data_IF_449386259987
#
_entry.id   IF_449386259987
#
_cell.length_a   1.000
_cell.length_b   1.000
_cell.length_c   1.000
_cell.angle_alpha   90.00
_cell.angle_beta   90.00
_cell.angle_gamma   90.00
#
_symmetry.space_group_name_H-M   'P 1'
#
loop_
_entity.id
_entity.type
_entity.pdbx_description
1 polymer ?
#
# COMPACT_ATOMS: atom_id res chain seq x y z
N UNK A 1 12.36 1.80 31.76
CA UNK A 1 13.36 1.98 30.41
C UNK A 1 12.19 1.66 29.16
N UNK A 2 11.26 2.58 29.34
CA UNK A 2 10.05 3.00 28.36
C UNK A 2 9.53 4.63 27.76
N UNK A 3 10.48 5.42 27.75
CA UNK A 3 9.95 6.84 27.67
C UNK A 3 10.51 7.13 26.14
N UNK A 4 11.24 6.58 25.27
CA UNK A 4 11.90 6.93 23.87
C UNK A 4 10.91 6.53 23.10
N UNK A 5 10.63 5.45 22.53
CA UNK A 5 9.01 5.96 21.54
C UNK A 5 8.37 6.37 21.34
N UNK A 6 7.72 7.28 22.20
CA UNK A 6 6.49 8.76 22.37
C UNK A 6 7.21 9.97 21.75
N UNK A 7 8.17 10.21 22.07
CA UNK A 7 8.92 11.63 21.53
C UNK A 7 9.44 11.97 19.95
N UNK A 8 9.57 10.13 19.22
CA UNK A 8 9.65 10.19 18.05
C UNK A 8 8.57 10.46 17.33
N UNK A 9 7.47 9.57 17.61
CA UNK A 9 6.16 9.10 17.29
C UNK A 9 5.02 10.55 17.46
N UNK A 10 4.99 11.41 18.10
CA UNK A 10 4.58 13.15 18.11
C UNK A 10 5.15 13.70 17.26
N UNK A 11 6.83 13.75 17.17
CA UNK A 11 7.14 14.71 15.78
C UNK A 11 6.59 14.34 14.85
N UNK A 12 6.86 13.04 14.35
CA UNK A 12 6.30 12.12 12.58
C UNK A 12 4.83 13.05 12.56
N UNK A 13 3.90 13.01 13.75
CA UNK A 13 2.62 13.09 13.00
C UNK A 13 2.32 14.79 12.97
N UNK A 14 2.54 15.64 13.61
CA UNK A 14 2.72 16.62 13.30
C UNK A 14 2.88 17.37 11.66
N UNK A 15 4.23 16.63 11.11
CA UNK A 15 4.51 16.81 9.66
C UNK A 15 3.76 16.45 9.02
N UNK A 16 3.18 15.18 9.00
CA UNK A 16 2.26 14.81 8.15
C UNK A 16 1.03 15.32 7.92
N UNK A 17 0.51 15.67 9.63
CA UNK A 17 -0.46 16.74 9.00
C UNK A 17 -0.45 18.42 7.99
N UNK A 18 0.70 18.67 8.50
CA UNK A 18 1.10 19.46 7.69
C UNK A 18 1.27 19.59 5.97
N UNK A 19 2.00 18.20 5.88
CA UNK A 19 2.24 18.16 4.65
C UNK A 19 1.27 17.59 3.39
N UNK A 20 -0.39 17.19 3.82
CA UNK A 20 -1.63 16.77 3.43
C UNK A 20 -1.69 18.53 3.11
N UNK A 21 -1.89 19.68 4.23
CA UNK A 21 -2.48 20.52 3.72
C UNK A 21 -1.95 21.73 2.39
N UNK A 22 -0.66 20.97 2.69
CA UNK A 22 0.22 22.17 1.67
C UNK A 22 0.30 21.75 -0.31
N UNK A 23 -0.53 20.36 -0.08
CA UNK A 23 -0.48 20.08 -1.27
C UNK A 23 -1.32 20.19 -2.18
N UNK A 24 -2.38 20.81 -1.96
CA UNK A 24 -3.69 21.58 -2.52
C UNK A 24 -2.93 23.03 -3.03
N UNK A 25 -1.99 23.78 -2.88
CA UNK A 25 -1.68 25.28 -3.65
C UNK A 25 -0.66 25.82 -3.86
N UNK A 26 0.03 24.62 -4.01
CA UNK A 26 1.12 25.08 -5.03
C UNK A 26 1.60 24.78 -6.21
N UNK A 27 0.51 24.75 -6.95
CA UNK A 27 1.00 24.91 -8.89
C UNK A 27 1.55 25.83 -9.14
N UNK A 28 2.77 26.40 -9.06
CA UNK A 28 3.29 27.48 -9.64
C UNK A 28 4.91 27.49 -9.14
N UNK A 29 5.29 26.38 -9.61
CA UNK A 29 6.85 26.49 -10.15
C UNK A 29 6.99 26.11 -11.61
N UNK A 30 7.72 27.18 -12.05
CA UNK A 30 8.56 27.67 -13.58
C UNK A 30 9.24 26.61 -13.92
N UNK A 31 8.83 25.33 -14.04
CA UNK A 31 9.83 24.33 -14.91
C UNK A 31 8.94 24.08 -15.98
N UNK A 32 9.32 24.09 -17.46
CA UNK A 32 8.21 23.22 -18.35
C UNK A 32 8.27 21.50 -18.01
N UNK A 33 7.28 21.18 -18.21
CA UNK A 33 7.15 19.77 -17.97
C UNK A 33 6.67 19.58 -19.69
N UNK A 34 7.16 18.52 -19.98
CA UNK A 34 6.75 18.05 -21.15
C UNK A 34 5.51 17.49 -21.65
N UNK A 35 4.71 18.04 -22.34
CA UNK A 35 3.32 17.47 -22.90
C UNK A 35 3.09 15.85 -22.71
N UNK A 36 2.31 14.75 -22.02
CA UNK A 36 2.87 13.61 -22.13
C UNK A 36 2.87 13.26 -23.48
N UNK A 37 3.85 12.34 -24.20
CA UNK A 37 4.21 11.57 -24.83
C UNK A 37 3.95 9.79 -25.29
N UNK A 38 2.78 9.11 -25.88
CA UNK A 38 3.14 7.78 -25.72
C UNK A 38 4.31 6.97 -25.66
N UNK A 39 3.96 6.30 -24.69
CA UNK A 39 5.16 5.35 -24.40
C UNK A 39 4.95 3.98 -25.24
N UNK A 40 5.51 4.23 -26.69
CA UNK A 40 4.98 3.12 -27.19
C UNK A 40 6.21 2.57 -28.50
N UNK A 41 7.26 2.79 -27.82
CA UNK A 41 8.73 1.66 -28.45
C UNK A 41 9.45 0.96 -27.69
N UNK A 42 9.31 -0.29 -28.05
CA UNK A 42 9.76 -1.17 -26.97
C UNK A 42 10.67 -1.98 -27.93
N UNK A 43 11.41 -2.79 -27.09
CA UNK A 43 12.85 -3.70 -27.62
C UNK A 43 12.89 -4.87 -26.44
N UNK A 44 12.75 -6.19 -27.48
CA UNK A 44 12.35 -7.24 -27.18
C UNK A 44 13.86 -8.28 -26.31
N UNK A 45 15.00 -7.82 -27.57
CA UNK A 45 16.25 -8.13 -27.14
C UNK A 45 16.85 -8.41 -28.61
N UNK A 46 15.57 -8.58 -29.32
CA UNK A 46 15.30 -9.40 -30.75
C UNK A 46 15.21 -8.35 -31.76
N UNK A 47 13.68 -7.60 -31.43
CA UNK A 47 13.54 -6.68 -32.23
C UNK A 47 12.43 -5.45 -31.86
N UNK A 48 12.04 -4.41 -32.18
CA UNK A 48 11.62 -3.22 -32.49
C UNK A 48 10.30 -3.79 -32.58
N UNK A 49 9.11 -3.62 -31.70
CA UNK A 49 7.82 -3.74 -31.24
C UNK A 49 7.48 -1.88 -30.93
N UNK A 50 6.27 -1.35 -31.81
CA UNK A 50 5.71 -0.42 -31.78
C UNK A 50 4.14 -0.28 -31.50
N UNK A 51 4.10 -0.38 -30.09
CA UNK A 51 2.51 -0.10 -29.70
C UNK A 51 2.50 0.61 -27.76
N UNK A 52 0.99 1.28 -27.82
CA UNK A 52 1.17 1.98 -26.50
C UNK A 52 0.09 1.01 -25.76
N UNK A 53 -0.28 -0.28 -26.69
CA UNK A 53 -1.18 -1.01 -26.01
C UNK A 53 -0.09 -2.76 -25.69
N UNK A 54 1.05 -2.51 -25.24
CA UNK A 54 1.92 -3.99 -24.86
C UNK A 54 0.95 -5.20 -24.14
N UNK A 55 1.21 -6.65 -24.61
CA UNK A 55 0.64 -7.57 -23.85
C UNK A 55 2.34 -8.04 -23.60
N UNK A 56 2.69 -8.40 -21.91
CA UNK A 56 3.06 -9.07 -21.01
C UNK A 56 3.09 -10.81 -21.12
N UNK A 57 3.78 -11.48 -21.38
CA UNK A 57 3.17 -12.96 -21.24
C UNK A 57 4.55 -13.11 -19.96
N UNK A 58 4.53 -14.38 -19.20
CA UNK A 58 5.65 -14.65 -18.43
C UNK A 58 7.10 -14.91 -18.96
N UNK A 59 7.87 -14.41 -18.40
CA UNK A 59 9.61 -14.96 -18.88
C UNK A 59 9.68 -13.52 -20.47
N UNK A 60 8.93 -13.03 -20.40
CA UNK A 60 8.62 -11.74 -21.38
C UNK A 60 9.32 -10.71 -21.35
N UNK A 61 10.34 -9.68 -21.68
CA UNK A 61 10.67 -8.56 -21.08
C UNK A 61 10.60 -7.68 -21.93
N UNK A 62 10.17 -6.21 -22.16
CA UNK A 62 10.28 -5.47 -23.46
C UNK A 62 10.68 -4.30 -22.27
N UNK A 63 11.90 -3.40 -23.16
CA UNK A 63 12.77 -2.02 -23.01
C UNK A 63 12.30 -1.27 -23.70
N UNK A 64 12.50 0.43 -23.29
CA UNK A 64 12.06 1.73 -23.73
C UNK A 64 13.65 1.79 -23.59
N UNK A 65 13.78 2.31 -25.10
CA UNK A 65 15.63 3.04 -24.74
C UNK A 65 15.79 3.86 -24.75
N UNK A 66 14.59 4.77 -24.10
CA UNK A 66 14.68 6.47 -23.84
C UNK A 66 15.10 6.24 -22.19
N UNK A 67 15.79 6.92 -21.70
CA UNK A 67 16.11 7.44 -20.29
C UNK A 67 15.57 8.38 -19.77
N UNK A 68 15.07 8.00 -18.42
CA UNK A 68 14.22 8.95 -17.89
C UNK A 68 15.18 9.27 -16.16
N UNK A 69 14.74 10.64 -15.78
CA UNK A 69 15.04 10.55 -14.31
C UNK A 69 14.02 11.35 -13.36
N UNK A 70 12.99 12.30 -13.62
CA UNK A 70 12.07 12.78 -13.32
C UNK A 70 10.98 12.61 -14.12
N UNK A 71 10.04 12.00 -13.65
CA UNK A 71 8.50 11.43 -14.75
C UNK A 71 7.71 11.22 -14.47
N UNK A 72 6.36 11.58 -14.87
CA UNK A 72 4.71 10.98 -14.42
C UNK A 72 4.79 9.51 -15.73
N UNK A 73 4.90 8.53 -15.69
CA UNK A 73 4.03 7.68 -16.32
C UNK A 73 2.28 7.13 -15.97
N UNK A 74 1.54 7.22 -16.95
CA UNK A 74 0.44 7.13 -16.78
C UNK A 74 -0.05 5.70 -17.78
N UNK A 75 -1.24 4.82 -17.21
CA UNK A 75 -1.78 3.74 -18.10
C UNK A 75 -2.89 3.23 -17.59
N UNK A 76 -3.04 2.18 -18.13
CA UNK A 76 -4.27 1.23 -17.39
C UNK A 76 -3.54 -0.11 -17.62
N UNK A 77 -3.77 -0.95 -17.00
CA UNK A 77 -3.69 -2.50 -16.52
C UNK A 77 -4.60 -3.31 -16.99
N UNK A 78 -4.75 -4.51 -16.99
CA UNK A 78 -5.43 -5.77 -17.04
C UNK A 78 -4.85 -6.78 -16.79
N UNK A 79 -4.77 -7.40 -15.21
CA UNK A 79 -4.97 -8.66 -14.72
C UNK A 79 -5.77 -9.53 -14.92
N UNK A 80 -5.10 -11.03 -14.90
CA UNK A 80 -5.68 -11.72 -15.13
C UNK A 80 -5.94 -12.93 -13.77
N UNK A 81 -6.64 -13.88 -13.20
CA UNK A 81 -6.61 -14.44 -11.83
C UNK A 81 -4.97 -15.22 -11.77
N UNK A 82 -4.30 -14.69 -10.64
CA UNK A 82 -2.74 -15.70 -11.05
C UNK A 82 -1.83 -14.71 -11.65
N UNK A 83 -1.93 -13.74 -12.70
CA UNK A 83 -1.51 -13.18 -13.28
C UNK A 83 -0.34 -12.25 -12.61
N UNK A 84 0.99 -11.85 -12.89
CA UNK A 84 1.76 -11.16 -12.50
C UNK A 84 2.84 -10.66 -13.51
N UNK A 85 2.94 -8.62 -13.55
CA UNK A 85 3.86 -8.32 -14.31
C UNK A 85 4.64 -6.92 -12.89
N UNK A 86 5.59 -6.89 -13.93
CA UNK A 86 6.33 -5.65 -13.09
C UNK A 86 6.51 -4.50 -14.01
N UNK A 87 6.49 -3.19 -13.61
CA UNK A 87 6.96 -2.37 -14.73
C UNK A 87 8.40 -1.61 -13.98
N UNK A 88 9.21 -1.72 -14.32
CA UNK A 88 10.57 -1.69 -13.86
C UNK A 88 11.01 -0.04 -14.36
N UNK A 89 11.54 1.02 -13.55
CA UNK A 89 11.85 2.15 -13.82
C UNK A 89 13.13 2.40 -13.33
N UNK A 90 14.24 3.48 -13.35
CA UNK A 90 15.73 3.65 -13.75
C UNK A 90 16.35 2.54 -13.90
N UNK A 91 16.21 1.46 -14.52
CA UNK A 91 16.69 0.27 -14.79
C UNK A 91 17.39 0.08 -15.83
N UNK A 92 18.49 -0.75 -16.04
CA UNK A 92 19.66 -1.06 -17.38
C UNK A 92 18.68 -2.05 -17.86
N UNK A 93 17.24 -2.45 -17.20
CA UNK A 93 16.68 -4.00 -18.52
C UNK A 93 16.87 -4.98 -17.07
N UNK A 94 17.26 -5.27 -16.34
CA UNK A 94 17.76 -6.39 -15.31
C UNK A 94 17.11 -6.13 -13.97
N UNK A 95 17.47 -5.32 -13.46
CA UNK A 95 16.95 -4.40 -12.18
C UNK A 95 16.70 -2.75 -12.07
N UNK A 96 16.47 -2.52 -11.08
CA UNK A 96 15.72 -1.00 -10.90
C UNK A 96 14.34 -1.38 -9.92
N UNK A 97 14.00 -0.15 -9.61
CA UNK A 97 12.54 0.29 -8.95
C UNK A 97 11.61 -0.52 -9.97
N UNK A 98 10.84 -1.55 -8.97
CA UNK A 98 9.67 -2.15 -9.79
C UNK A 98 8.36 -2.01 -9.15
N UNK A 99 7.19 -1.29 -9.96
CA UNK A 99 5.70 -1.59 -9.58
C UNK A 99 5.02 -2.96 -10.21
N UNK A 100 4.71 -3.77 -9.27
CA UNK A 100 4.10 -4.47 -9.25
C UNK A 100 2.36 -4.46 -9.97
N UNK A 101 1.99 -5.10 -10.90
CA UNK A 101 0.69 -5.66 -11.50
C UNK A 101 0.01 -7.03 -10.92
N UNK A 102 -0.63 -7.26 -10.18
CA UNK A 102 -0.83 -8.64 -9.64
C UNK A 102 -2.31 -8.54 -8.89
N UNK A 103 -3.54 -8.85 -8.98
CA UNK A 103 -4.94 -8.56 -8.14
C UNK A 103 -5.15 -9.67 -6.91
N UNK A 104 -5.88 -10.35 -8.04
CA UNK A 104 -6.49 -11.78 -7.07
C UNK A 104 -5.24 -12.42 -6.17
N UNK A 105 -6.14 -13.48 -5.71
CA UNK A 105 -4.73 -14.72 -4.93
C UNK A 105 -5.10 -13.75 -3.55
N UNK A 106 -5.84 -14.50 -2.29
CA UNK A 106 -5.52 -14.35 -0.98
C UNK A 106 -3.60 -14.50 -0.66
N UNK A 107 -2.93 -15.46 -1.18
CA UNK A 107 -1.90 -15.89 -0.51
C UNK A 107 -0.42 -14.51 -0.86
N UNK A 108 -1.01 -13.78 -2.13
CA UNK A 108 -0.23 -12.75 -2.54
C UNK A 108 0.53 -11.54 -1.67
N UNK A 109 1.71 -11.51 -1.53
CA UNK A 109 2.54 -10.96 -0.79
C UNK A 109 2.67 -9.43 -1.83
N UNK A 110 2.96 -9.59 -2.47
CA UNK A 110 2.84 -8.37 -3.58
C UNK A 110 1.46 -7.81 -4.57
N UNK A 111 0.91 -7.01 -3.97
CA UNK A 111 -0.63 -6.47 -5.24
C UNK A 111 0.00 -5.35 -6.00
N UNK A 112 -0.79 -4.75 -6.78
CA UNK A 112 -0.99 -4.40 -7.56
C UNK A 112 -0.70 -2.87 -7.18
N UNK A 113 0.32 -1.83 -7.49
CA UNK A 113 1.01 -0.78 -7.21
C UNK A 113 2.09 -1.06 -6.33
N UNK A 114 2.52 -1.60 -5.57
CA UNK A 114 3.67 -2.21 -4.20
C UNK A 114 4.72 -1.70 -5.18
N UNK A 115 5.49 -1.18 -4.93
CA UNK A 115 6.99 -0.59 -4.57
C UNK A 115 7.87 -2.01 -4.17
N UNK A 116 8.25 -2.89 -4.82
CA UNK A 116 8.41 -4.17 -4.76
C UNK A 116 9.76 -3.90 -4.04
N UNK A 117 9.64 -4.56 -2.61
CA UNK A 117 10.95 -5.00 -1.80
C UNK A 117 11.12 -3.39 -0.75
N UNK A 118 10.15 -2.73 -1.05
CA UNK A 118 10.29 -1.19 -0.72
C UNK A 118 8.73 -0.84 0.40
N UNK A 119 7.60 -1.15 -0.19
CA UNK A 119 6.68 -0.77 0.06
C UNK A 119 5.44 -2.05 -0.45
N UNK A 120 5.62 -2.84 0.04
CA UNK A 120 4.88 -4.26 -0.61
C UNK A 120 3.29 -4.35 -0.08
N UNK A 121 2.18 -4.08 -0.91
CA UNK A 121 0.95 -3.47 -0.63
C UNK A 121 0.30 -5.13 -0.24
N UNK A 122 -0.42 -5.70 0.38
CA UNK A 122 -1.50 -6.91 0.67
C UNK A 122 -2.89 -6.73 0.28
N UNK A 123 -3.63 -5.68 -0.28
CA UNK A 123 -4.60 -5.59 -1.07
C UNK A 123 -4.31 -4.94 -1.94
N UNK A 124 -5.16 -5.39 -3.08
CA UNK A 124 -4.95 -4.12 -4.57
C UNK A 124 -6.56 -3.43 -4.21
N UNK A 125 -6.70 -2.20 -5.01
CA UNK A 125 -7.77 -1.83 -5.16
C UNK A 125 -8.43 -1.70 -6.83
N UNK A 126 -7.91 -2.79 -7.30
CA UNK A 126 -8.32 -3.36 -8.36
C UNK A 126 -8.36 -4.84 -8.23
N UNK A 127 -9.77 -5.15 -9.56
CA UNK A 127 -9.70 -6.31 -9.79
C UNK A 127 -9.12 -7.03 -11.32
N UNK A 128 -8.92 -8.47 -11.20
CA UNK A 128 -8.83 -9.49 -12.19
C UNK A 128 -9.87 -9.38 -13.33
N UNK A 129 -9.08 -8.99 -14.03
CA UNK A 129 -10.49 -9.21 -15.77
C UNK A 129 -11.00 -7.94 -15.86
N UNK A 130 -10.52 -7.03 -15.07
CA UNK A 130 -11.25 -5.32 -15.43
C UNK A 130 -9.68 -4.43 -15.30
N UNK A 131 -10.25 -3.54 -16.75
CA UNK A 131 -8.61 -2.07 -16.79
C UNK A 131 -9.20 -1.56 -15.69
N UNK A 132 -8.01 -1.24 -14.81
CA UNK A 132 -7.42 -0.18 -14.12
C UNK A 132 -6.76 0.27 -14.05
N UNK A 133 -6.67 2.17 -13.79
CA UNK A 133 -5.88 3.19 -14.10
C UNK A 133 -4.34 2.86 -12.90
N UNK A 134 -3.44 3.35 -13.56
CA UNK A 134 -2.57 3.43 -13.12
C UNK A 134 -1.43 4.59 -12.87
N UNK A 135 -0.74 5.36 -11.96
CA UNK A 135 0.08 6.48 -12.45
C UNK A 135 1.05 6.42 -11.31
N UNK A 136 2.68 6.40 -12.14
CA UNK A 136 4.02 6.44 -11.05
C UNK A 136 4.48 7.65 -11.68
N UNK A 137 4.84 8.27 -10.11
CA UNK A 137 5.01 10.06 -10.61
C UNK A 137 6.56 9.82 -9.62
N UNK A 138 7.76 10.41 -10.53
CA UNK A 138 9.16 9.77 -10.13
C UNK A 138 9.72 11.83 -10.05
N UNK A 139 10.32 11.94 -8.94
CA UNK A 139 10.53 13.61 -9.12
C UNK A 139 11.30 13.87 -7.63
N UNK A 140 12.62 14.01 -8.13
CA UNK A 140 13.72 14.35 -7.14
C UNK A 140 13.90 12.79 -6.27
N UNK A 141 13.70 12.85 -5.12
CA UNK A 141 13.73 11.48 -4.14
C UNK A 141 12.21 11.21 -4.41
N UNK A 142 10.82 11.27 -4.46
CA UNK A 142 10.55 11.00 -4.17
C UNK A 142 9.68 9.94 -5.56
N UNK A 143 9.01 8.79 -4.94
CA UNK A 143 8.28 8.01 -5.61
C UNK A 143 6.83 8.04 -5.06
N UNK A 144 5.54 8.59 -6.07
CA UNK A 144 4.27 8.36 -5.75
C UNK A 144 3.52 6.87 -6.99
N UNK A 145 2.85 6.21 -6.14
CA UNK A 145 2.10 5.07 -7.34
C UNK A 145 0.56 5.41 -6.35
N UNK A 146 0.02 5.64 -7.72
CA UNK A 146 -1.83 5.83 -7.87
C UNK A 146 -2.19 4.50 -8.27
N UNK A 147 -3.50 4.04 -8.36
CA UNK A 147 -4.19 3.15 -8.91
C UNK A 147 -5.45 2.96 -8.76
N UNK A 148 -6.41 3.31 -9.57
CA UNK A 148 -7.81 3.96 -9.48
C UNK A 148 -7.80 4.87 -9.25
N UNK A 149 -6.81 6.16 -9.26
CA UNK A 149 -6.63 7.53 -8.31
C UNK A 149 -6.39 7.85 -7.16
N UNK A 150 -6.01 6.53 -6.74
CA UNK A 150 -5.71 6.28 -4.85
C UNK A 150 -4.57 6.43 -5.01
N UNK A 151 -3.60 7.16 -4.22
CA UNK A 151 -2.42 7.28 -3.67
C UNK A 151 -1.66 5.80 -3.05
N UNK A 152 -0.99 4.89 -3.32
CA UNK A 152 -0.93 3.61 -2.44
C UNK A 152 0.13 3.43 -1.98
N UNK A 153 0.98 4.17 -2.88
CA UNK A 153 2.66 4.54 -2.25
C UNK A 153 2.82 5.91 -2.26
N UNK A 154 3.75 6.49 -1.31
CA UNK A 154 4.34 7.78 -1.15
C UNK A 154 6.00 7.28 -0.71
N UNK A 155 6.51 7.07 -1.09
CA UNK A 155 8.02 6.77 -0.73
C UNK A 155 9.21 8.42 -0.83
N UNK A 156 9.63 8.51 -0.36
CA UNK A 156 10.81 9.41 -0.17
C UNK A 156 12.50 8.74 0.04
N UNK A 157 13.10 8.30 -1.15
CA UNK A 157 14.81 7.63 -1.24
C UNK A 157 15.69 8.61 -0.20
N UNK A 158 15.75 8.14 0.81
CA UNK A 158 16.75 8.86 2.28
C UNK A 158 18.32 8.71 1.23
N UNK A 159 19.02 9.81 2.13
CA UNK A 159 20.78 9.79 1.36
C UNK A 159 21.18 8.58 1.56
N UNK A 160 20.92 7.63 2.54
CA UNK A 160 21.00 6.59 2.91
C UNK A 160 20.29 5.00 3.18
N UNK A 161 19.53 4.73 1.64
CA UNK A 161 18.78 3.58 1.52
C UNK A 161 19.54 2.07 1.86
N UNK A 162 18.93 1.64 2.26
CA UNK A 162 18.76 -0.26 2.65
C UNK A 162 18.86 -0.84 1.53
N UNK A 163 19.30 -1.49 0.98
CA UNK A 163 18.97 -2.61 0.15
C UNK A 163 19.76 -3.99 0.56
N UNK A 164 19.62 -5.12 0.19
CA UNK A 164 20.28 -6.45 -0.04
C UNK A 164 20.95 -6.90 -1.17
N UNK A 165 21.79 -7.59 -1.29
CA UNK A 165 22.36 -7.82 -2.47
C UNK A 165 21.73 -7.89 -3.53
N UNK A 166 20.34 -8.52 -3.48
CA UNK A 166 19.72 -8.66 -4.49
C UNK A 166 19.16 -7.55 -5.20
N UNK A 167 18.88 -6.46 -4.82
CA UNK A 167 18.29 -5.38 -4.67
C UNK A 167 18.96 -3.93 -4.60
N UNK A 168 20.50 -4.45 -4.76
CA UNK A 168 21.27 -3.08 -4.54
C UNK A 168 21.18 -2.61 -5.68
N UNK A 169 20.35 -2.30 -6.67
CA UNK A 169 20.42 -1.34 -7.89
C UNK A 169 18.89 -0.99 -7.57
N UNK A 170 17.80 -0.90 -6.48
CA UNK A 170 16.64 -0.24 -6.35
C UNK A 170 17.30 1.06 -6.23
N UNK A 171 17.48 1.67 -6.98
CA UNK A 171 18.45 3.43 -6.16
C UNK A 171 17.41 4.42 -7.66
N UNK A 172 17.19 5.62 -6.86
CA UNK A 172 16.75 6.59 -7.90
C UNK A 172 18.18 6.88 -8.79
N UNK A 173 17.82 6.99 -10.30
CA UNK A 173 18.92 7.27 -10.56
C UNK A 173 18.39 8.23 -11.92
N UNK A 174 19.13 8.39 -13.26
CA UNK A 174 18.40 7.69 -14.52
C UNK A 174 18.51 6.63 -15.05
N UNK A 175 17.89 6.64 -16.00
CA UNK A 175 17.93 4.71 -16.31
C UNK A 175 16.17 4.63 -17.41
N UNK A 176 16.10 3.59 -17.93
CA UNK A 176 15.10 3.36 -18.62
C UNK A 176 13.90 2.49 -17.80
N UNK A 177 12.93 2.53 -18.95
CA UNK A 177 11.20 2.02 -19.02
C UNK A 177 11.33 0.58 -19.06
N UNK A 178 11.03 -0.78 -18.27
CA UNK A 178 10.59 -1.67 -18.78
C UNK A 178 9.68 -2.20 -18.22
N UNK A 179 9.22 -3.39 -19.28
CA UNK A 179 8.15 -4.48 -18.64
C UNK A 179 8.67 -5.24 -18.47
N UNK A 180 8.28 -6.30 -17.05
CA UNK A 180 8.80 -7.92 -17.31
C UNK A 180 7.28 -8.70 -16.54
N UNK A 181 6.98 -10.31 -17.39
CA UNK A 181 6.44 -10.45 -17.48
C UNK A 181 6.59 -11.69 -15.90
N UNK A 182 5.95 -11.78 -14.96
CA UNK A 182 6.71 -12.48 -13.83
C UNK A 182 5.52 -14.17 -14.23
N UNK A 183 4.17 -14.02 -13.73
CA UNK A 183 3.42 -15.13 -13.70
C UNK A 183 2.26 -14.61 -14.73
N UNK A 184 1.75 -15.87 -16.08
CA UNK A 184 0.88 -15.85 -17.06
C UNK A 184 0.94 -14.88 -17.93
N UNK A 185 0.16 -13.72 -17.91
CA UNK A 185 -0.32 -12.31 -19.02
C UNK A 185 -1.05 -11.41 -18.39
N UNK A 186 0.00 -10.14 -18.63
CA UNK A 186 -0.81 -8.91 -18.53
C UNK A 186 -0.92 -7.97 -19.36
N UNK A 187 -1.73 -7.31 -19.78
CA UNK A 187 -2.32 -6.27 -20.53
C UNK A 187 -1.97 -5.28 -20.26
N UNK A 188 -0.93 -4.23 -21.02
CA UNK A 188 -1.62 -2.48 -20.62
C UNK A 188 -1.76 -2.21 -21.93
N UNK A 189 -2.34 -0.74 -21.83
CA UNK A 189 -2.99 0.44 -22.78
C UNK A 189 -2.83 1.55 -22.12
N UNK A 190 -2.56 2.67 -23.47
CA UNK A 190 -2.80 3.95 -23.21
C UNK A 190 -1.62 4.47 -22.50
N UNK A 191 -0.17 3.34 -22.76
CA UNK A 191 0.85 3.76 -21.63
C UNK A 191 1.34 5.57 -22.41
N UNK A 192 1.49 6.47 -21.23
CA UNK A 192 1.89 8.03 -21.77
C UNK A 192 3.32 8.04 -20.74
N UNK A 193 4.08 8.93 -21.43
CA UNK A 193 5.06 9.28 -19.99
C UNK A 193 5.47 10.90 -20.30
N UNK A 194 5.16 11.96 -19.67
CA UNK A 194 5.73 12.65 -18.77
C UNK A 194 7.28 13.17 -18.58
N UNK A 195 7.90 13.80 -18.91
CA UNK A 195 9.45 14.16 -18.79
C UNK A 195 8.80 15.66 -18.11
N UNK A 196 9.30 15.15 -16.31
CA UNK A 196 9.02 16.46 -15.40
C UNK A 196 10.20 17.20 -15.05
N UNK A 197 10.30 18.35 -15.12
CA UNK A 197 11.09 19.56 -14.21
C UNK A 197 11.79 18.67 -13.09
N UNK A 198 13.31 18.85 -12.94
CA UNK A 198 14.02 18.76 -11.51
C UNK A 198 12.98 19.99 -10.39
N UNK A 199 12.68 19.65 -9.53
CA UNK A 199 12.40 20.74 -8.20
C UNK A 199 13.28 21.15 -7.76
N UNK A 200 13.54 22.34 -7.81
CA UNK A 200 15.06 23.03 -7.32
C UNK A 200 14.87 22.83 -5.82
N UNK A 201 14.06 22.68 -5.45
CA UNK A 201 14.67 21.86 -3.70
C UNK A 201 13.42 20.89 -3.52
N UNK A 202 13.11 19.71 -3.16
CA UNK A 202 12.30 19.13 -2.52
C UNK A 202 12.36 19.09 -0.38
N UNK A 203 11.27 19.52 -0.58
CA UNK A 203 11.00 19.65 1.09
C UNK A 203 11.57 18.50 2.18
N UNK A 204 11.24 16.98 1.45
CA UNK A 204 12.39 15.86 2.02
C UNK A 204 13.68 16.31 1.67
N UNK A 205 14.45 17.51 1.37
CA UNK A 205 15.61 17.49 1.29
C UNK A 205 16.02 18.26 2.57
N UNK A 206 15.00 19.03 3.33
CA UNK A 206 15.09 19.91 4.48
C UNK A 206 14.65 18.85 5.61
N UNK A 207 14.25 17.76 5.51
CA UNK A 207 14.25 16.79 6.68
C UNK A 207 15.86 16.57 7.09
N UNK A 208 15.53 15.60 8.33
CA UNK A 208 17.03 14.72 8.68
C UNK A 208 17.14 14.04 8.42
N UNK A 209 18.61 13.30 7.81
CA UNK A 209 18.60 12.71 6.70
C UNK A 209 18.03 11.00 7.37
N UNK A 210 17.43 10.26 7.04
CA UNK A 210 16.67 8.86 7.47
C UNK A 210 17.70 7.72 6.75
N UNK A 211 18.27 7.12 8.01
CA UNK A 211 19.36 6.39 7.68
C UNK A 211 18.23 5.04 7.68
N UNK A 212 17.80 4.09 6.77
CA UNK A 212 17.50 3.25 6.51
C UNK A 212 18.06 1.84 7.03
N UNK A 213 19.42 1.96 6.92
CA UNK A 213 19.90 0.37 7.67
C UNK A 213 19.42 0.33 9.08
N UNK A 214 18.70 1.57 9.50
CA UNK A 214 18.43 1.34 11.18
C UNK A 214 16.55 1.31 11.09
N UNK A 215 15.88 0.92 9.73
CA UNK A 215 14.77 1.26 9.69
C UNK A 215 14.36 -0.23 9.50
N UNK A 216 13.42 -0.94 10.63
CA UNK A 216 13.37 -2.69 10.58
C UNK A 216 11.82 -2.49 9.58
N UNK A 217 10.87 -1.76 9.07
CA UNK A 217 10.42 -1.86 8.39
C UNK A 217 10.78 -1.86 7.10
N UNK A 218 11.87 -1.06 6.33
CA UNK A 218 12.45 -1.22 5.33
C UNK A 218 13.29 -2.49 5.32
N UNK A 219 14.00 -3.01 6.37
CA UNK A 219 14.72 -4.27 6.41
C UNK A 219 13.79 -5.37 6.16
N UNK A 220 12.64 -5.14 6.71
CA UNK A 220 11.65 -6.60 6.83
C UNK A 220 11.31 -6.92 5.31
N UNK A 221 10.93 -5.28 4.81
CA UNK A 221 10.19 -5.77 3.34
C UNK A 221 11.08 -5.73 2.17
N UNK A 222 12.49 -5.74 2.30
CA UNK A 222 13.62 -6.19 1.43
C UNK A 222 13.49 -7.55 1.74
N UNK A 223 13.02 -8.07 2.73
CA UNK A 223 13.33 -9.83 2.90
C UNK A 223 11.69 -10.28 2.44
N UNK A 224 11.28 -9.29 1.94
CA UNK A 224 9.31 -10.08 1.90
C UNK A 224 8.81 -10.43 2.87
N UNK A 225 9.57 -9.90 4.05
CA UNK A 225 8.56 -10.24 5.21
C UNK A 225 6.95 -9.31 5.12
N UNK A 226 5.88 -10.10 5.88
CA UNK A 226 5.02 -8.84 5.42
C UNK A 226 4.49 -7.91 7.01
N UNK A 227 4.27 -7.25 6.44
CA UNK A 227 4.72 -5.56 7.39
C UNK A 227 3.30 -5.03 7.33
N UNK A 228 2.38 -5.92 8.32
CA UNK A 228 0.73 -5.84 8.72
C UNK A 228 0.32 -5.56 10.38
N UNK A 229 -0.41 -4.47 10.33
CA UNK A 229 -1.41 -4.12 11.76
C UNK A 229 -2.24 -4.85 11.16
N UNK A 230 -2.90 -5.76 11.50
CA UNK A 230 -4.61 -6.54 11.24
C UNK A 230 -5.56 -5.39 12.83
N UNK A 231 -5.23 -5.09 13.72
CA UNK A 231 -6.00 -4.63 14.59
C UNK A 231 -5.77 -2.94 14.90
N UNK A 232 -6.48 -2.27 13.74
CA UNK A 232 -6.73 -0.81 13.47
C UNK A 232 -8.32 -0.64 13.98
N UNK A 233 -8.17 0.22 14.73
CA UNK A 233 -10.10 0.77 14.84
C UNK A 233 -10.28 2.00 14.15
N UNK A 234 -10.72 2.65 13.71
CA UNK A 234 -11.47 3.90 13.69
C UNK A 234 -12.20 4.62 14.71
N UNK A 235 -11.00 4.81 15.65
CA UNK A 235 -11.85 5.80 16.35
C UNK A 235 -10.85 6.70 17.34
N UNK A 236 -11.87 7.44 18.06
CA UNK A 236 -10.85 8.49 19.12
C UNK A 236 -10.43 9.89 17.97
N UNK A 237 -10.91 9.93 17.20
CA UNK A 237 -10.56 10.98 15.72
C UNK A 237 -9.67 10.54 14.63
N UNK A 238 -9.56 8.97 14.55
CA UNK A 238 -8.70 8.67 13.67
C UNK A 238 -9.63 8.13 12.28
N UNK A 239 -9.87 8.92 11.63
CA UNK A 239 -10.42 8.71 10.05
C UNK A 239 -9.81 8.01 9.02
N UNK A 240 -10.48 7.55 7.97
CA UNK A 240 -10.09 6.45 7.15
C UNK A 240 -8.53 7.29 6.25
N UNK A 241 -8.65 8.65 6.32
CA UNK A 241 -8.07 9.65 5.48
C UNK A 241 -6.56 9.69 6.14
N UNK A 242 -7.19 9.59 7.74
CA UNK A 242 -5.34 9.88 8.78
C UNK A 242 -5.03 8.46 8.48
N UNK A 243 -6.19 7.46 8.57
CA UNK A 243 -4.79 5.89 8.92
C UNK A 243 -4.84 5.68 7.65
N UNK A 244 -4.98 6.47 6.65
CA UNK A 244 -4.30 5.91 5.11
C UNK A 244 -3.01 6.38 5.12
N UNK A 245 -3.16 7.91 5.89
CA UNK A 245 -1.90 8.56 5.24
C UNK A 245 -0.50 7.97 6.45
N UNK A 246 -0.88 7.67 7.83
CA UNK A 246 -0.07 6.76 8.50
C UNK A 246 0.24 5.62 7.77
N UNK A 247 -0.34 4.89 7.64
CA UNK A 247 -0.30 3.61 6.86
C UNK A 247 1.12 3.82 5.42
N UNK A 248 1.08 4.58 4.95
CA UNK A 248 1.77 5.59 3.89
C UNK A 248 3.09 5.76 4.46
N UNK A 249 3.13 6.72 5.49
CA UNK A 249 4.11 7.03 6.04
C UNK A 249 4.96 6.24 6.90
N UNK A 250 4.51 5.33 7.54
CA UNK A 250 5.01 4.02 8.27
C UNK A 250 5.46 2.70 7.67
N UNK A 251 5.03 2.64 6.20
CA UNK A 251 5.41 1.55 5.39
C UNK A 251 4.40 0.31 5.97
N UNK A 252 3.78 0.73 7.07
CA UNK A 252 2.82 -0.36 7.26
C UNK A 252 1.29 -0.41 6.94
N UNK A 253 1.65 -1.88 6.17
CA UNK A 253 0.02 -2.27 5.69
C UNK A 253 -1.33 -2.46 6.80
N UNK A 254 -2.07 -1.51 7.20
CA UNK A 254 -3.43 -1.36 7.75
C UNK A 254 -4.27 -2.49 7.31
N UNK A 255 -5.05 -3.52 8.56
CA UNK A 255 -6.12 -4.04 8.70
C UNK A 255 -7.25 -3.26 9.74
N UNK A 256 -8.03 -2.56 8.77
CA UNK A 256 -8.97 -1.91 9.71
C UNK A 256 -10.27 -2.80 9.66
N UNK A 257 -10.34 -2.95 11.34
CA UNK A 257 -11.27 -3.77 11.54
C UNK A 257 -12.62 -2.79 12.98
N UNK A 258 -13.83 -2.92 12.44
CA UNK A 258 -14.75 -2.50 13.69
C UNK A 258 -14.99 -3.70 14.54
N UNK A 259 -15.31 -3.01 15.95
CA UNK A 259 -15.73 -4.23 16.85
C UNK A 259 -17.44 -4.71 16.14
N UNK A 260 -17.77 -6.26 16.73
CA UNK A 260 -19.21 -6.80 15.77
C UNK A 260 -19.70 -7.50 16.68
N UNK A 261 -20.88 -7.29 17.30
CA UNK A 261 -21.80 -8.05 18.02
C UNK A 261 -21.86 -7.80 19.24
N UNK A 262 -21.85 -8.04 20.45
CA UNK A 262 -22.28 -7.45 21.98
C UNK A 262 -20.95 -7.35 22.96
N UNK A 263 -20.96 -5.72 23.25
CA UNK A 263 -20.24 -5.91 24.32
C UNK A 263 -18.59 -4.83 24.36
N UNK A 264 -18.49 -4.60 22.80
CA UNK A 264 -17.06 -4.10 22.25
C UNK A 264 -17.00 -2.16 22.57
N UNK A 265 -16.38 -1.61 22.41
CA UNK A 265 -15.95 -0.58 22.67
C UNK A 265 -15.83 -0.01 21.42
N UNK A 266 -16.68 1.44 21.17
CA UNK A 266 -16.35 2.13 19.61
C UNK A 266 -17.05 1.79 18.97
N UNK A 267 -17.13 1.84 17.51
CA UNK A 267 -17.89 1.34 16.37
C UNK A 267 -18.18 0.09 16.36
N UNK A 268 -19.72 -0.34 16.78
CA UNK A 268 -20.28 -1.89 17.01
C UNK A 268 -20.86 -2.25 15.63
N UNK A 269 -21.15 -3.13 14.98
CA UNK A 269 -21.84 -3.56 13.89
C UNK A 269 -22.83 -4.75 14.66
N UNK A 270 -23.64 -4.89 14.26
CA UNK A 270 -24.92 -5.22 15.57
C UNK A 270 -26.05 -6.08 13.91
N UNK A 271 -25.56 -5.85 12.78
CA UNK A 271 -26.67 -6.64 11.41
C UNK A 271 -25.60 -6.75 10.48
N UNK A 272 -26.51 -7.37 9.42
CA UNK A 272 -25.50 -7.64 8.28
C UNK A 272 -25.77 -6.16 7.31
N UNK A 273 -26.66 -5.17 7.56
CA UNK A 273 -26.55 -4.11 6.82
C UNK A 273 -25.20 -2.95 7.27
N UNK A 274 -25.30 -3.27 8.97
CA UNK A 274 -23.96 -2.35 9.21
C UNK A 274 -23.04 -2.62 8.77
N UNK A 275 -22.72 -3.72 8.43
CA UNK A 275 -21.64 -4.19 7.84
C UNK A 275 -21.26 -4.16 6.67
N UNK A 276 -22.17 -4.21 5.52
CA UNK A 276 -22.05 -3.82 4.04
C UNK A 276 -21.96 -2.40 4.47
N UNK A 277 -22.37 -1.45 4.93
CA UNK A 277 -22.26 -0.26 5.36
C UNK A 277 -21.01 0.25 5.69
N UNK A 278 -20.09 -0.16 6.57
CA UNK A 278 -18.93 -0.34 6.94
C UNK A 278 -17.90 -0.31 5.93
N UNK A 279 -18.18 -2.00 5.06
CA UNK A 279 -17.14 -2.17 4.33
C UNK A 279 -17.34 -1.70 3.01
N UNK A 280 -18.37 -0.77 2.41
CA UNK A 280 -18.61 0.53 1.41
C UNK A 280 -18.45 1.62 1.89
N UNK A 281 -17.55 2.05 2.92
CA UNK A 281 -17.23 3.00 3.72
C UNK A 281 -15.60 3.31 3.37
N UNK A 282 -15.45 1.74 3.49
CA UNK A 282 -13.53 1.60 3.87
C UNK A 282 -13.26 1.02 2.62
N UNK A 283 -13.39 0.50 1.55
CA UNK A 283 -13.45 -0.20 0.43
C UNK A 283 -12.63 0.30 -0.31
N UNK A 284 -13.19 1.45 -0.62
CA UNK A 284 -11.69 2.55 -1.52
C UNK A 284 -10.18 2.43 -0.71
N UNK A 285 -9.89 2.23 -0.23
CA UNK A 285 -8.99 2.20 0.66
C UNK A 285 -8.01 1.16 0.75
N UNK A 286 -6.56 1.25 0.69
CA UNK A 286 -5.69 0.19 0.53
C UNK A 286 -5.54 -0.99 1.78
N UNK A 287 -7.11 -0.89 2.68
CA UNK A 287 -6.64 -1.59 3.52
C UNK A 287 -7.11 -2.91 3.58
N UNK A 288 -6.61 -3.92 4.14
CA UNK A 288 -7.31 -5.05 4.50
C UNK A 288 -8.44 -4.61 5.39
N UNK A 289 -9.64 -5.44 5.31
CA UNK A 289 -10.79 -5.14 5.77
C UNK A 289 -11.14 -6.17 6.80
N UNK A 290 -11.12 -6.13 7.97
CA UNK A 290 -11.30 -7.23 8.98
C UNK A 290 -12.83 -7.23 9.72
N UNK A 291 -12.75 -7.83 10.96
CA UNK A 291 -13.87 -7.05 11.67
C UNK A 291 -13.20 -8.17 13.25
N UNK A 292 -13.51 -7.67 14.37
CA UNK A 292 -13.28 -8.02 15.88
C UNK A 292 -14.55 -8.34 16.24
N UNK A 293 -14.79 -9.90 15.99
CA UNK A 293 -15.93 -10.65 16.98
C UNK A 293 -15.94 -10.53 18.65
N UNK A 294 -16.76 -9.77 18.98
CA UNK A 294 -17.16 -9.55 20.43
C UNK A 294 -18.32 -10.23 21.01
N UNK A 295 -18.22 -11.09 22.15
CA UNK A 295 -18.72 -11.71 22.95
C UNK A 295 -18.98 -13.21 22.20
N UNK A 296 -19.52 -13.89 22.68
CA UNK A 296 -20.05 -15.56 22.69
C UNK A 296 -20.82 -15.84 21.26
N UNK A 297 -21.65 -14.88 20.80
CA UNK A 297 -22.43 -15.07 19.87
C UNK A 297 -22.36 -13.77 18.88
N UNK A 298 -21.27 -13.82 18.70
CA UNK A 298 -21.26 -12.29 17.27
C UNK A 298 -21.11 -13.53 15.89
N UNK A 299 -20.84 -14.52 15.74
CA UNK A 299 -21.12 -15.47 14.45
C UNK A 299 -21.90 -16.01 14.37
N UNK A 300 -23.14 -16.09 15.32
CA UNK A 300 -24.67 -16.17 14.85
C UNK A 300 -25.28 -14.99 14.57
N UNK A 301 -24.99 -13.66 14.86
CA UNK A 301 -25.19 -12.70 14.45
C UNK A 301 -25.63 -11.77 13.26
N UNK A 302 -24.53 -12.52 12.44
CA UNK A 302 -23.91 -12.55 10.75
C UNK A 302 -23.97 -13.51 9.91
N UNK A 303 -25.30 -13.08 9.50
CA UNK A 303 -24.84 -13.98 7.70
C UNK A 303 -23.49 -14.64 7.06
N UNK A 304 -23.24 -15.89 7.04
CA UNK A 304 -21.71 -16.23 5.91
C UNK A 304 -21.74 -15.31 5.09
N UNK A 305 -22.42 -14.48 4.59
CA UNK A 305 -22.46 -14.04 3.07
C UNK A 305 -21.83 -12.47 3.49
N UNK A 306 -22.31 -12.25 5.16
CA UNK A 306 -22.11 -10.81 5.26
C UNK A 306 -20.57 -11.00 5.88
N UNK A 307 -20.37 -11.87 6.53
CA UNK A 307 -18.63 -12.06 7.32
C UNK A 307 -17.78 -12.28 5.84
N UNK A 308 -17.77 -13.13 5.38
CA UNK A 308 -17.16 -13.50 3.58
C UNK A 308 -16.70 -12.19 3.07
N UNK A 309 -17.20 -11.37 3.12
CA UNK A 309 -16.66 -9.92 2.43
C UNK A 309 -15.69 -9.56 3.10
N UNK A 310 -15.25 -9.69 4.28
CA UNK A 310 -14.06 -9.71 4.80
C UNK A 310 -12.40 -10.40 4.43
N UNK A 311 -11.56 -9.68 4.71
CA UNK A 311 -10.30 -10.24 4.44
C UNK A 311 -9.66 -11.04 5.32
N UNK A 312 -10.14 -10.67 6.67
CA UNK A 312 -9.72 -11.62 8.10
C UNK A 312 -11.37 -11.25 8.84
N UNK A 313 -11.07 -12.27 9.80
CA UNK A 313 -11.76 -12.21 11.09
C UNK A 313 -11.11 -12.56 12.32
N UNK A 314 -11.44 -11.90 13.93
CA UNK A 314 -10.80 -12.13 14.74
C UNK A 314 -11.47 -12.05 15.55
N UNK A 315 -11.19 -12.62 17.20
CA UNK A 315 -12.15 -12.59 18.09
C UNK A 315 -11.01 -11.86 18.95
N UNK A 316 -11.65 -10.71 19.86
CA UNK A 316 -11.56 -10.39 21.22
C UNK A 316 -11.37 -11.30 22.27
N UNK A 317 -10.78 -12.14 22.70
CA UNK A 317 -10.42 -12.79 23.81
C UNK A 317 -10.40 -12.27 25.31
N UNK A 318 -10.26 -10.67 25.25
CA UNK A 318 -10.04 -9.91 26.40
C UNK A 318 -11.31 -9.96 27.25
N UNK A 319 -12.92 -9.82 26.70
CA UNK A 319 -13.98 -9.67 26.78
C UNK A 319 -14.65 -10.99 27.10
N UNK A 320 -14.34 -11.36 28.14
CA UNK A 320 -15.18 -12.56 28.66
C UNK A 320 -16.53 -11.99 29.38
N UNK A 321 -17.79 -12.98 29.15
CA UNK A 321 -18.95 -12.85 30.47
C UNK A 321 -18.68 -13.96 31.28
N UNK A 322 -18.37 -13.83 32.34
CA UNK A 322 -18.12 -14.99 32.88
C UNK A 322 -19.65 -16.01 33.07
N UNK A 323 -19.87 -17.07 33.72
CA UNK A 323 -21.41 -18.07 34.12
C UNK A 323 -22.13 -17.30 34.54
N UNK A 324 -21.85 -16.40 35.47
CA UNK A 324 -22.85 -15.08 36.22
C UNK A 324 -22.74 -14.24 35.70
N UNK A 325 -23.31 -14.05 34.56
CA UNK A 325 -23.17 -12.53 33.51
C UNK A 325 -22.47 -11.71 33.82
N UNK A 326 -21.71 -11.41 34.52
CA UNK A 326 -20.81 -10.25 34.49
C UNK A 326 -19.56 -10.06 33.85
N UNK A 327 -19.38 -8.88 32.89
CA UNK A 327 -18.26 -8.60 32.09
C UNK A 327 -16.96 -9.04 33.15
N UNK A 328 -15.94 -9.39 32.75
CA UNK A 328 -14.46 -9.47 32.84
C UNK A 328 -13.61 -8.87 31.68
N UNK A 329 -13.10 -7.93 32.08
CA UNK A 329 -11.64 -7.92 31.18
C UNK A 329 -10.51 -8.22 31.31
N UNK A 330 -10.11 -9.21 31.22
CA UNK A 330 -8.91 -9.75 31.53
C UNK A 330 -7.59 -9.27 31.28
N UNK A 331 -7.73 -7.86 30.60
CA UNK A 331 -6.68 -6.74 30.60
C UNK A 331 -6.74 -6.17 31.74
N UNK A 332 -7.57 -5.70 32.60
CA UNK A 332 -7.70 -5.24 33.91
C UNK A 332 -7.37 -6.09 35.07
N UNK A 333 -6.60 -6.41 36.06
CA UNK A 333 -6.34 -7.16 37.04
C UNK A 333 -7.48 -7.22 38.27
N UNK A 334 -8.16 -6.46 38.30
CA UNK A 334 -9.19 -5.84 39.08
C UNK A 334 -10.71 -6.54 39.21
N UNK A 335 -10.60 -6.88 37.57
CA UNK A 335 -11.83 -7.56 36.61
C UNK A 335 -11.05 -8.86 36.78
N UNK A 336 -10.64 -9.28 36.46
CA UNK A 336 -9.63 -10.69 35.95
C UNK A 336 -10.02 -11.62 37.24
N UNK A 337 -11.20 -12.14 37.40
CA UNK A 337 -11.86 -13.43 37.90
C UNK A 337 -11.88 -14.56 37.61
N UNK A 338 -10.15 -14.72 37.47
CA UNK A 338 -9.66 -16.42 37.01
C UNK A 338 -10.13 -17.46 37.77
N UNK A 339 -10.74 -17.39 39.10
CA UNK A 339 -11.17 -18.23 39.83
C UNK A 339 -12.64 -19.21 39.61
N UNK A 340 -13.18 -18.13 38.39
CA UNK A 340 -15.11 -18.50 38.04
C UNK A 340 -14.78 -18.86 36.51
N UNK A 341 -13.50 -19.39 36.02
CA UNK A 341 -13.32 -19.45 34.51
C UNK A 341 -13.22 -21.25 33.89
N UNK A 342 -13.45 -21.94 34.88
CA UNK A 342 -14.06 -23.17 35.26
C UNK A 342 -15.36 -23.79 34.85
#
# INVERSE_FOLDING_TARGET
>A
MNTFCHSTIAARIETAAAAIILFLTTLTSCGRSSSPEPLDQWNDGTSTLHTADPVIAEGRKLFNDKEYQNFRLTGEALTQPGSEAGLLFHTDGESGYEVIFRNGDIDGTRKSGSLASVRNLYRSLAKDGEWFDFEITVRGQNIIVCINGTEVVCYTEPGHPYRTEEHARQLLSQGSIALRGIHGEVSFRNLAIERLAKEARNEADTLAPVDERTDEIIRLQQHDFPVIDYHVHLKGGLTKETAHAMSMNYGINYGVAPNAGEGGVGRMLADDKEVYDYFNEVKEMPFLCGVQGEGRKWTATFSQEALGIFDYLFTDAMTIIDHKGRNSRIYRAEEALFDDIT
#
